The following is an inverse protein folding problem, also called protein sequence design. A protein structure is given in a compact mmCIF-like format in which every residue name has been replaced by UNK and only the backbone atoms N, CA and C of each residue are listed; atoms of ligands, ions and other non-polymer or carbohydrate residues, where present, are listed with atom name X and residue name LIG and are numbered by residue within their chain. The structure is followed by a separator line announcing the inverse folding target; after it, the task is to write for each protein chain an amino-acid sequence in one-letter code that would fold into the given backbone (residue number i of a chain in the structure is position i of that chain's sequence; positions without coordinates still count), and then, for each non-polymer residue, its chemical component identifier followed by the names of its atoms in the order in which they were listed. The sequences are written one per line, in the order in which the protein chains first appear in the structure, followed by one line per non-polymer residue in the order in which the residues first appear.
data_IF_986867976355
#
_entry.id   IF_986867976355
#
_cell.length_a   1.000
_cell.length_b   1.000
_cell.length_c   1.000
_cell.angle_alpha   90.00
_cell.angle_beta   90.00
_cell.angle_gamma   90.00
#
_symmetry.space_group_name_H-M   'P 1'
#
loop_
_entity.id
_entity.type
_entity.pdbx_description
1 polymer ?
#
# COMPACT_ATOMS: atom_id res chain seq x y z
N UNK A 1 -35.19 -3.00 0.28
CA UNK A 1 -34.83 -3.73 1.29
C UNK A 1 -33.32 -3.04 1.60
N UNK A 2 -32.87 -1.93 2.22
CA UNK A 2 -31.77 -1.39 2.93
C UNK A 2 -31.49 -2.56 3.96
N UNK A 3 -30.79 -3.14 4.14
CA UNK A 3 -30.21 -4.25 5.63
C UNK A 3 -29.66 -3.15 5.90
N UNK A 4 -30.19 -2.51 7.25
CA UNK A 4 -29.53 -1.64 7.86
C UNK A 4 -28.99 -2.70 8.98
N UNK A 5 -27.60 -3.11 9.39
CA UNK A 5 -27.51 -3.90 10.25
C UNK A 5 -27.80 -3.29 11.56
N UNK A 6 -28.45 -4.14 12.36
CA UNK A 6 -28.73 -3.46 13.92
C UNK A 6 -27.30 -3.56 14.44
N UNK A 7 -26.80 -2.38 14.46
CA UNK A 7 -25.35 -2.18 15.33
C UNK A 7 -25.41 -0.43 15.72
N UNK A 8 -26.27 0.33 15.32
CA UNK A 8 -26.51 1.39 15.99
C UNK A 8 -27.33 2.05 16.87
N UNK A 9 -26.97 0.68 18.05
CA UNK A 9 -27.51 1.27 19.10
C UNK A 9 -26.27 1.07 20.39
N UNK A 10 -24.92 1.11 19.64
CA UNK A 10 -23.80 1.11 20.20
C UNK A 10 -22.79 2.67 20.26
N UNK A 11 -22.79 4.19 20.31
CA UNK A 11 -22.00 4.55 19.04
C UNK A 11 -21.06 4.17 18.05
N UNK A 12 -21.81 3.70 17.20
CA UNK A 12 -21.10 2.68 16.17
C UNK A 12 -20.53 3.62 15.18
N UNK A 13 -19.30 3.37 14.85
CA UNK A 13 -18.55 4.33 14.05
C UNK A 13 -19.20 3.83 12.50
N UNK A 14 -19.55 4.26 11.55
CA UNK A 14 -20.17 4.13 10.41
C UNK A 14 -18.95 3.71 9.29
N UNK A 15 -19.15 2.28 8.25
CA UNK A 15 -18.08 1.95 7.20
C UNK A 15 -17.09 2.85 6.55
N UNK A 16 -18.20 4.38 6.26
CA UNK A 16 -17.62 5.21 5.64
C UNK A 16 -16.40 6.40 6.62
N UNK A 17 -16.86 6.25 8.02
CA UNK A 17 -15.53 6.74 8.92
C UNK A 17 -14.47 5.70 9.32
N UNK A 18 -15.14 4.75 9.29
CA UNK A 18 -14.29 3.30 9.35
C UNK A 18 -13.20 3.59 8.34
N UNK A 19 -13.15 4.08 7.12
CA UNK A 19 -12.36 3.42 6.21
C UNK A 19 -11.83 4.79 5.84
N UNK A 20 -12.09 6.05 6.35
CA UNK A 20 -11.54 7.11 6.36
C UNK A 20 -9.99 7.06 7.43
N UNK A 21 -10.60 6.38 8.45
CA UNK A 21 -9.78 6.46 9.48
C UNK A 21 -8.44 5.41 9.38
N UNK A 22 -9.21 4.09 8.33
CA UNK A 22 -8.13 3.40 7.79
C UNK A 22 -7.17 4.11 7.02
N UNK A 23 -7.92 4.65 6.07
CA UNK A 23 -6.81 5.61 5.48
C UNK A 23 -5.90 6.65 5.73
N UNK A 24 -5.98 7.24 6.73
CA UNK A 24 -4.97 7.50 7.43
C UNK A 24 -4.44 7.30 8.12
N UNK A 25 -4.58 5.82 8.78
CA UNK A 25 -3.48 5.20 9.94
C UNK A 25 -2.39 4.72 8.92
N UNK A 26 -2.83 4.40 7.44
CA UNK A 26 -1.77 4.13 6.43
C UNK A 26 -1.08 5.69 5.75
N UNK A 27 -1.74 6.33 6.01
CA UNK A 27 -0.61 7.67 5.52
C UNK A 27 0.36 7.87 6.30
N UNK A 28 0.02 8.08 7.87
CA UNK A 28 0.71 8.48 9.32
C UNK A 28 1.81 7.22 9.35
N UNK A 29 1.48 6.09 9.07
CA UNK A 29 2.40 4.77 8.96
C UNK A 29 3.61 5.03 8.03
N UNK A 30 3.43 5.60 6.90
CA UNK A 30 4.05 6.22 5.64
C UNK A 30 4.97 7.38 6.26
N UNK A 31 4.19 8.10 6.78
CA UNK A 31 5.50 9.26 6.75
C UNK A 31 6.06 8.83 8.39
N UNK A 32 5.99 8.13 9.42
CA UNK A 32 6.84 7.42 10.47
C UNK A 32 7.53 6.89 9.70
N UNK A 33 7.55 6.08 8.66
CA UNK A 33 8.40 4.79 7.78
C UNK A 33 9.13 5.60 7.15
N UNK A 34 8.63 6.88 6.24
CA UNK A 34 9.85 7.96 5.84
C UNK A 34 10.55 8.82 6.90
N UNK A 35 10.22 8.60 7.87
CA UNK A 35 11.58 9.70 9.03
C UNK A 35 11.97 8.68 9.49
N UNK A 36 11.91 7.65 9.72
CA UNK A 36 12.59 6.73 9.67
C UNK A 36 13.92 5.56 9.12
N UNK A 37 13.07 6.40 7.47
CA UNK A 37 14.11 5.85 6.54
C UNK A 37 14.07 4.59 6.47
N UNK A 38 12.83 3.87 6.07
CA UNK A 38 12.36 3.04 5.97
C UNK A 38 11.87 2.28 4.45
N UNK A 39 11.64 1.41 3.76
CA UNK A 39 10.66 1.31 2.75
C UNK A 39 9.38 1.31 2.80
N UNK A 40 9.01 1.75 1.77
CA UNK A 40 7.50 2.10 1.71
C UNK A 40 7.11 1.68 0.84
N UNK A 41 6.31 0.32 0.36
CA UNK A 41 5.44 -0.10 -0.27
C UNK A 41 4.27 0.55 -1.31
N UNK A 42 4.19 0.34 -2.52
CA UNK A 42 3.11 1.38 -2.74
C UNK A 42 2.53 0.44 -4.18
N UNK A 43 1.70 0.89 -5.43
CA UNK A 43 1.20 0.62 -6.49
C UNK A 43 0.80 2.06 -7.03
N UNK A 44 1.89 1.72 -8.61
CA UNK A 44 1.76 2.28 -9.84
C UNK A 44 0.49 2.08 -10.64
N UNK A 45 -0.42 3.18 -10.40
CA UNK A 45 -1.75 2.84 -11.07
C UNK A 45 -1.31 3.21 -12.57
N UNK A 46 -0.58 4.18 -13.16
CA UNK A 46 0.14 4.06 -14.60
C UNK A 46 0.53 2.84 -15.19
N UNK A 47 1.79 2.81 -14.30
CA UNK A 47 2.29 1.41 -14.82
C UNK A 47 1.39 -0.37 -14.68
N UNK A 48 0.44 -0.11 -13.60
CA UNK A 48 -0.10 -1.47 -12.96
C UNK A 48 0.59 -2.39 -12.34
N UNK A 49 1.88 -1.50 -11.77
CA UNK A 49 2.85 -2.65 -10.98
C UNK A 49 2.91 -1.99 -9.57
N UNK A 50 3.26 -3.29 -8.77
CA UNK A 50 3.62 -2.72 -7.21
C UNK A 50 5.29 -2.69 -7.42
N UNK A 51 4.96 -1.15 -6.61
CA UNK A 51 7.13 -1.45 -5.79
C UNK A 51 7.37 -1.11 -4.96
N UNK A 52 8.71 -0.82 -4.45
CA UNK A 52 8.81 -0.36 -3.16
C UNK A 52 9.63 0.72 -2.80
N UNK A 53 9.56 1.90 -2.89
CA UNK A 53 10.08 3.01 -1.92
C UNK A 53 11.25 2.77 -1.41
N UNK A 54 12.57 3.48 -1.60
CA UNK A 54 13.36 3.43 -0.53
C UNK A 54 13.38 5.05 -0.31
N UNK A 55 14.09 4.85 0.56
CA UNK A 55 14.31 6.91 1.55
C UNK A 55 14.90 7.54 0.45
N UNK A 56 16.10 7.04 -0.40
CA UNK A 56 16.34 8.24 -1.11
C UNK A 56 15.72 8.44 -2.42
N UNK A 57 14.23 7.71 -2.49
CA UNK A 57 12.86 8.19 -3.54
C UNK A 57 13.65 7.23 -4.40
N UNK A 58 14.36 6.24 -4.71
CA UNK A 58 14.55 4.94 -5.54
C UNK A 58 13.18 4.12 -5.27
N UNK A 59 12.46 3.59 -6.98
CA UNK A 59 11.76 2.83 -6.63
C UNK A 59 12.31 1.43 -7.13
N UNK A 60 11.68 0.18 -6.74
CA UNK A 60 12.18 -1.11 -7.12
C UNK A 60 10.47 -1.75 -7.30
N UNK A 61 10.69 -1.93 -8.53
CA UNK A 61 9.05 -2.75 -9.45
C UNK A 61 9.14 -4.60 -9.15
N UNK A 62 8.34 -4.61 -8.76
CA UNK A 62 8.63 -6.60 -8.28
C UNK A 62 8.03 -7.00 -10.04
N UNK A 63 7.99 -6.58 -11.30
CA UNK A 63 8.48 -7.03 -12.08
C UNK A 63 9.86 -6.83 -13.27
N UNK A 64 10.31 -6.02 -12.93
CA UNK A 64 11.77 -5.69 -13.01
C UNK A 64 12.66 -6.47 -12.19
N UNK A 65 12.58 -7.22 -11.03
CA UNK A 65 13.22 -7.96 -10.50
C UNK A 65 13.17 -9.90 -11.05
N UNK A 66 11.69 -10.29 -11.96
CA UNK A 66 11.26 -10.58 -12.86
C UNK A 66 12.21 -11.13 -13.98
N UNK A 67 12.17 -10.18 -14.26
CA UNK A 67 13.12 -9.92 -15.83
C UNK A 67 14.67 -10.26 -15.85
N UNK A 68 15.31 -9.48 -14.75
CA UNK A 68 16.72 -9.44 -14.67
C UNK A 68 16.92 -11.03 -13.95
N UNK A 69 16.37 -11.87 -13.10
CA UNK A 69 16.53 -13.08 -12.60
C UNK A 69 16.29 -13.90 -13.77
N UNK A 70 15.19 -13.91 -14.54
CA UNK A 70 15.32 -14.85 -15.86
C UNK A 70 16.80 -14.24 -17.20
N UNK A 71 17.20 -13.09 -17.26
CA UNK A 71 18.26 -12.97 -17.91
C UNK A 71 19.52 -14.01 -17.53
N UNK A 72 19.67 -13.47 -16.28
CA UNK A 72 20.70 -14.20 -15.54
C UNK A 72 20.48 -15.68 -16.00
N UNK A 73 19.54 -16.29 -15.67
CA UNK A 73 19.53 -18.31 -16.21
C UNK A 73 19.60 -18.65 -17.76
N UNK A 74 18.78 -17.52 -18.69
CA UNK A 74 19.31 -17.91 -19.54
C UNK A 74 20.53 -17.37 -20.25
N UNK A 75 21.39 -16.88 -20.12
CA UNK A 75 22.71 -15.92 -20.42
C UNK A 75 23.97 -17.21 -19.33
N UNK A 76 23.42 -17.86 -18.15
CA UNK A 76 24.46 -18.56 -17.40
C UNK A 76 25.21 -19.94 -17.87
#
# INVERSE_FOLDING_TARGET
MEELNELDSTCGVSDDELTRRFIEAVRIENEIRSIKGLPISGYDHDKKMPYIEYPDGKRIYTGEQVVADTEEVFNG
#
